data_IF_700081353111
#
_entry.id   IF_700081353111
#
_cell.length_a   1.000
_cell.length_b   1.000
_cell.length_c   1.000
_cell.angle_alpha   90.00
_cell.angle_beta   90.00
_cell.angle_gamma   90.00
#
_symmetry.space_group_name_H-M   'P 1'
#
loop_
_entity.id
_entity.type
_entity.pdbx_description
1 polymer ?
#
# COMPACT_ATOMS: atom_id res chain seq x y z
N UNK A 1 83.16 0.79 14.65
CA UNK A 1 84.18 0.86 13.64
C UNK A 1 83.94 -0.30 12.18
N UNK A 2 83.97 0.45 11.20
CA UNK A 2 83.77 -0.50 9.75
C UNK A 2 82.76 -1.06 9.78
N UNK A 3 81.51 -0.65 8.90
CA UNK A 3 81.69 -1.29 7.29
C UNK A 3 81.49 -2.10 7.00
N UNK A 4 80.35 -2.79 5.65
CA UNK A 4 80.12 -2.55 4.43
C UNK A 4 78.81 -3.66 4.08
N UNK A 5 78.06 -2.89 3.37
CA UNK A 5 77.63 -3.61 2.13
C UNK A 5 78.70 -3.72 1.20
N UNK A 6 78.57 -4.87 0.27
CA UNK A 6 77.24 -5.22 -0.90
C UNK A 6 76.87 -6.32 -1.49
N UNK A 7 75.95 -6.09 -1.99
CA UNK A 7 75.81 -6.92 -3.65
C UNK A 7 74.41 -7.82 -3.41
N UNK A 8 74.06 -6.99 -4.01
CA UNK A 8 72.56 -7.80 -4.96
C UNK A 8 73.04 -8.64 -6.06
N UNK A 9 72.86 -9.52 -6.65
CA UNK A 9 71.72 -9.87 -8.22
C UNK A 9 70.61 -10.51 -8.12
N UNK A 10 69.72 -9.50 -8.76
CA UNK A 10 68.11 -9.83 -9.47
C UNK A 10 68.28 -11.00 -10.24
N UNK A 11 67.33 -11.85 -9.53
CA UNK A 11 66.99 -13.42 -10.62
C UNK A 11 65.45 -13.48 -10.35
N UNK A 12 64.47 -13.81 -11.13
CA UNK A 12 62.92 -13.62 -11.36
C UNK A 12 62.33 -14.38 -10.31
N UNK A 13 60.89 -14.34 -10.07
CA UNK A 13 60.22 -15.05 -9.21
C UNK A 13 59.58 -16.18 -9.62
N UNK A 14 59.69 -17.94 -9.74
CA UNK A 14 58.93 -18.64 -9.77
C UNK A 14 57.75 -18.76 -8.69
N UNK A 15 56.85 -19.52 -9.56
CA UNK A 15 55.14 -19.59 -9.47
C UNK A 15 54.96 -20.00 -8.42
N UNK A 16 54.91 -20.17 -7.45
CA UNK A 16 54.32 -21.37 -6.40
C UNK A 16 53.27 -20.74 -5.70
N UNK A 17 52.20 -21.13 -6.29
CA UNK A 17 50.58 -21.26 -5.70
C UNK A 17 50.93 -21.70 -4.13
N UNK A 18 50.66 -20.43 -3.04
CA UNK A 18 50.44 -21.72 -1.57
C UNK A 18 48.81 -21.75 -1.86
N UNK A 19 48.24 -23.21 -0.85
CA UNK A 19 47.57 -23.87 -0.75
C UNK A 19 46.43 -22.84 0.33
N UNK A 20 45.78 -22.01 -0.24
CA UNK A 20 45.08 -21.72 1.33
C UNK A 20 43.90 -22.52 1.59
N UNK A 21 43.63 -22.67 3.15
CA UNK A 21 43.04 -22.78 3.75
C UNK A 21 41.61 -22.58 3.69
N UNK A 22 40.70 -23.77 3.19
CA UNK A 22 38.77 -23.89 3.63
C UNK A 22 38.64 -23.63 4.55
N UNK A 23 38.22 -22.02 4.34
CA UNK A 23 37.15 -21.40 5.48
C UNK A 23 36.13 -22.14 5.54
N UNK A 24 35.99 -22.75 6.81
CA UNK A 24 33.85 -23.15 6.97
C UNK A 24 33.48 -22.15 6.82
N UNK A 25 32.53 -22.28 5.36
CA UNK A 25 31.16 -20.87 5.00
C UNK A 25 30.52 -20.80 6.91
N UNK A 26 30.15 -19.43 6.16
CA UNK A 26 29.40 -18.32 7.39
C UNK A 26 28.02 -18.98 7.53
N UNK A 27 27.47 -18.69 8.49
CA UNK A 27 26.02 -19.48 8.87
C UNK A 27 25.05 -18.75 7.83
N UNK A 28 25.13 -17.74 7.27
CA UNK A 28 24.09 -16.96 6.71
C UNK A 28 24.08 -17.84 5.18
N UNK A 29 25.25 -18.07 5.17
CA UNK A 29 25.35 -18.90 3.45
C UNK A 29 24.78 -20.05 3.61
N UNK A 30 24.69 -20.75 4.60
CA UNK A 30 23.56 -21.88 4.71
C UNK A 30 22.04 -21.51 4.73
N UNK A 31 21.90 -20.74 5.39
CA UNK A 31 20.40 -19.85 4.94
C UNK A 31 20.17 -19.70 3.59
N UNK A 32 21.12 -19.33 3.10
CA UNK A 32 20.71 -18.94 1.88
C UNK A 32 21.05 -20.13 0.21
N UNK A 33 21.43 -21.16 1.00
CA UNK A 33 21.36 -22.40 0.52
C UNK A 33 20.49 -23.36 0.92
N UNK A 34 20.05 -23.06 2.02
CA UNK A 34 18.49 -23.65 2.74
C UNK A 34 17.68 -23.17 1.77
N UNK A 35 17.35 -21.83 1.15
CA UNK A 35 16.27 -20.88 0.31
C UNK A 35 16.27 -21.72 -1.10
N UNK A 36 17.61 -21.84 -1.26
CA UNK A 36 17.61 -22.18 -3.07
C UNK A 36 17.07 -23.59 -3.13
N UNK A 37 16.93 -24.82 -2.01
CA UNK A 37 16.70 -26.31 -2.32
C UNK A 37 15.22 -26.39 -2.06
N UNK A 38 14.76 -25.45 -1.65
CA UNK A 38 13.16 -25.41 -1.49
C UNK A 38 12.32 -25.22 -3.01
N UNK A 39 13.03 -24.46 -4.12
CA UNK A 39 12.41 -24.02 -4.73
C UNK A 39 12.79 -24.63 -6.37
N UNK A 40 13.04 -25.89 -6.00
CA UNK A 40 13.29 -26.73 -7.31
C UNK A 40 11.24 -27.00 -7.87
N UNK A 41 11.39 -26.57 -8.96
CA UNK A 41 9.56 -26.76 -9.38
C UNK A 41 9.96 -27.95 -10.21
N UNK A 42 8.97 -29.25 -9.36
CA UNK A 42 8.79 -30.57 -9.38
C UNK A 42 7.90 -30.39 -10.42
N UNK A 43 8.25 -30.63 -11.45
CA UNK A 43 7.45 -30.38 -13.48
C UNK A 43 6.56 -31.34 -13.43
N UNK A 44 5.41 -31.87 -12.72
CA UNK A 44 4.52 -32.74 -13.30
C UNK A 44 2.80 -32.54 -12.58
N UNK A 45 2.67 -32.01 -12.74
CA UNK A 45 0.67 -31.78 -12.42
C UNK A 45 -0.01 -30.95 -13.37
N UNK A 46 -0.62 -30.78 -14.17
CA UNK A 46 -1.29 -30.57 -15.52
C UNK A 46 -1.67 -28.70 -14.83
N UNK A 47 -1.43 -28.75 -13.90
CA UNK A 47 -2.68 -27.71 -13.04
C UNK A 47 -1.28 -26.31 -12.11
N UNK A 48 0.35 -27.19 -12.00
CA UNK A 48 1.37 -26.35 -11.74
C UNK A 48 1.55 -25.51 -12.99
N UNK A 49 1.70 -26.38 -14.13
CA UNK A 49 2.47 -25.41 -15.65
C UNK A 49 1.11 -24.02 -16.13
N UNK A 50 -0.09 -24.66 -15.77
CA UNK A 50 -0.98 -23.23 -15.62
C UNK A 50 -0.81 -22.07 -15.11
N UNK A 51 -0.57 -22.75 -13.69
CA UNK A 51 -0.63 -21.61 -12.51
C UNK A 51 0.91 -20.85 -12.71
N UNK A 52 1.92 -21.75 -12.97
CA UNK A 52 3.20 -20.74 -13.09
C UNK A 52 3.08 -19.70 -14.26
N UNK A 53 2.81 -20.41 -15.27
CA UNK A 53 2.30 -19.43 -16.87
C UNK A 53 1.27 -18.30 -15.88
N UNK A 54 0.38 -18.65 -15.61
CA UNK A 54 -0.79 -17.41 -15.04
C UNK A 54 -0.17 -16.44 -13.90
N UNK A 55 1.57 -16.79 -13.39
CA UNK A 55 1.78 -16.38 -12.16
C UNK A 55 2.79 -15.24 -13.01
N UNK A 56 3.47 -15.77 -14.26
CA UNK A 56 4.64 -15.35 -14.84
C UNK A 56 3.62 -14.16 -15.62
N UNK A 57 2.37 -14.11 -16.32
CA UNK A 57 1.45 -13.20 -17.07
C UNK A 57 1.30 -11.94 -15.95
N UNK A 58 1.02 -12.24 -14.74
CA UNK A 58 0.56 -11.65 -13.48
C UNK A 58 2.00 -10.50 -13.21
N UNK A 59 3.08 -11.47 -13.19
CA UNK A 59 4.42 -10.46 -12.46
C UNK A 59 5.03 -9.77 -13.61
N UNK A 60 4.08 -10.01 -15.40
CA UNK A 60 4.79 -8.89 -15.82
C UNK A 60 4.68 -7.96 -15.80
N UNK A 61 5.84 -7.00 -16.35
CA UNK A 61 5.62 -5.11 -16.36
C UNK A 61 4.63 -4.83 -17.07
N UNK A 62 4.38 -5.41 -17.66
CA UNK A 62 3.26 -4.65 -18.94
C UNK A 62 1.53 -4.53 -18.25
N UNK A 63 1.58 -5.82 -17.77
CA UNK A 63 0.26 -6.08 -16.61
C UNK A 63 0.01 -5.17 -16.14
N UNK A 64 1.27 -4.78 -15.30
CA UNK A 64 1.36 -3.99 -13.58
C UNK A 64 1.37 -2.32 -14.03
N UNK A 65 1.87 -2.28 -15.31
CA UNK A 65 1.87 -0.88 -16.02
C UNK A 65 0.36 -0.65 -16.50
N UNK A 66 -0.21 -1.89 -17.30
CA UNK A 66 -1.54 -1.48 -17.61
C UNK A 66 -2.79 -0.93 -16.46
N UNK A 67 -2.76 -1.90 -15.86
CA UNK A 67 -3.55 -1.68 -14.62
C UNK A 67 -2.90 -0.28 -13.74
N UNK A 68 -2.09 -0.03 -13.70
CA UNK A 68 -2.03 1.56 -13.36
C UNK A 68 -2.08 2.42 -13.88
N UNK A 69 -2.73 2.41 -15.21
CA UNK A 69 -3.00 3.34 -16.34
C UNK A 69 -3.95 3.37 -16.37
N UNK A 70 -5.08 2.10 -16.28
CA UNK A 70 -6.03 2.32 -15.85
C UNK A 70 -7.11 3.20 -14.68
N UNK A 71 -6.19 2.60 -13.25
CA UNK A 71 -5.90 3.28 -12.27
C UNK A 71 -5.93 4.73 -12.34
N UNK A 72 -4.95 5.27 -13.05
CA UNK A 72 -4.92 6.92 -12.92
C UNK A 72 -6.16 7.43 -13.95
N UNK A 73 -6.15 6.97 -15.31
CA UNK A 73 -7.46 7.66 -16.09
C UNK A 73 -8.40 7.39 -14.92
N UNK A 74 -8.87 6.47 -14.64
CA UNK A 74 -10.09 6.41 -13.47
C UNK A 74 -10.06 7.50 -12.47
N UNK A 75 -9.08 8.14 -11.68
CA UNK A 75 -8.57 9.05 -10.81
C UNK A 75 -9.08 10.33 -11.55
N UNK A 76 -8.41 10.81 -12.76
CA UNK A 76 -8.75 11.80 -13.86
C UNK A 76 -10.36 11.87 -14.18
N UNK A 77 -10.96 10.62 -14.47
CA UNK A 77 -12.21 10.79 -14.36
C UNK A 77 -12.81 11.57 -13.00
N UNK A 78 -12.94 10.78 -11.76
CA UNK A 78 -12.98 11.31 -10.56
C UNK A 78 -13.03 12.13 -9.91
N UNK A 79 -11.83 13.19 -10.33
CA UNK A 79 -11.40 14.03 -10.39
C UNK A 79 -12.23 15.05 -11.21
N UNK A 80 -13.11 15.07 -12.01
CA UNK A 80 -13.50 15.65 -13.28
C UNK A 80 -15.15 15.87 -12.69
N UNK A 81 -15.32 14.87 -11.60
CA UNK A 81 -16.77 14.69 -10.91
C UNK A 81 -16.83 15.82 -9.85
N UNK A 82 -17.65 16.29 -10.64
CA UNK A 82 -18.22 17.65 -9.76
C UNK A 82 -19.59 17.62 -9.77
N UNK A 83 -19.96 17.87 -8.17
CA UNK A 83 -21.38 18.07 -8.06
C UNK A 83 -22.56 19.02 -8.64
N UNK A 84 -21.82 19.94 -9.35
CA UNK A 84 -22.41 20.24 -9.91
C UNK A 84 -22.42 20.03 -12.08
N UNK A 85 -21.93 18.66 -12.28
CA UNK A 85 -21.42 18.05 -13.59
C UNK A 85 -23.28 17.74 -14.24
N UNK A 86 -22.96 17.81 -15.46
CA UNK A 86 -24.16 17.86 -16.18
C UNK A 86 -24.72 16.04 -15.60
N UNK A 87 -25.89 15.81 -16.23
CA UNK A 87 -26.58 14.35 -15.56
C UNK A 87 -25.50 13.34 -17.21
N UNK A 88 -25.03 14.12 -18.24
CA UNK A 88 -24.47 12.81 -18.76
C UNK A 88 -22.98 12.68 -18.56
N UNK A 89 -22.61 13.52 -18.21
CA UNK A 89 -21.13 13.93 -17.30
C UNK A 89 -20.89 12.68 -16.56
N UNK A 90 -21.92 11.85 -15.38
CA UNK A 90 -22.28 11.86 -13.96
C UNK A 90 -22.18 9.99 -15.13
N UNK A 91 -23.68 9.83 -15.81
CA UNK A 91 -23.78 8.57 -16.38
C UNK A 91 -22.28 8.06 -16.95
N UNK A 92 -21.97 8.94 -17.73
CA UNK A 92 -20.20 8.45 -18.37
C UNK A 92 -19.15 7.45 -17.07
N UNK A 93 -19.13 8.81 -16.02
CA UNK A 93 -18.50 8.68 -15.27
C UNK A 93 -18.51 7.19 -14.19
N UNK A 94 -19.77 6.94 -14.03
CA UNK A 94 -20.15 5.90 -13.57
C UNK A 94 -20.52 4.45 -14.25
N UNK A 95 -20.55 4.61 -15.41
CA UNK A 95 -20.23 3.42 -16.57
C UNK A 95 -18.43 3.02 -16.55
N UNK A 96 -17.87 4.41 -16.55
CA UNK A 96 -16.20 4.13 -16.49
C UNK A 96 -15.58 3.34 -14.89
N UNK A 97 -16.67 4.06 -13.87
CA UNK A 97 -16.19 3.58 -12.30
C UNK A 97 -16.27 2.15 -12.19
N UNK A 98 -17.60 1.36 -12.99
CA UNK A 98 -18.36 0.25 -13.21
C UNK A 98 -16.81 -0.67 -14.00
N UNK A 99 -16.60 -0.41 -14.97
CA UNK A 99 -15.94 -1.01 -16.12
C UNK A 99 -14.74 -1.51 -15.71
N UNK A 100 -13.73 -0.46 -14.24
CA UNK A 100 -12.74 -0.26 -14.21
C UNK A 100 -13.01 -1.12 -12.76
N UNK A 101 -14.38 -1.36 -11.79
CA UNK A 101 -14.22 -2.47 -10.91
C UNK A 101 -14.42 -3.83 -11.75
N UNK A 102 -14.55 -4.22 -12.64
CA UNK A 102 -14.82 -5.66 -13.68
C UNK A 102 -13.41 -6.04 -14.09
N UNK A 103 -12.71 -4.71 -14.33
CA UNK A 103 -11.11 -5.32 -14.67
C UNK A 103 -10.18 -5.64 -13.43
N UNK A 104 -10.83 -5.02 -12.61
CA UNK A 104 -9.81 -5.22 -11.21
C UNK A 104 -10.12 -6.97 -10.37
N UNK A 105 -11.50 -7.04 -10.67
CA UNK A 105 -12.06 -8.09 -10.36
C UNK A 105 -11.72 -9.49 -11.12
N UNK A 106 -11.20 -9.15 -12.35
CA UNK A 106 -10.44 -10.14 -13.38
C UNK A 106 -9.17 -10.44 -13.10
N UNK A 107 -8.04 -9.13 -12.22
CA UNK A 107 -7.12 -9.32 -12.17
C UNK A 107 -6.45 -10.06 -10.85
N UNK A 108 -7.68 -9.74 -9.56
CA UNK A 108 -7.65 -10.23 -8.44
C UNK A 108 -8.15 -11.82 -8.91
N UNK A 109 -8.53 -12.35 -9.48
CA UNK A 109 -9.02 -13.28 -9.83
C UNK A 109 -7.74 -14.37 -10.19
N UNK A 110 -6.94 -13.78 -11.76
CA UNK A 110 -6.10 -13.94 -11.96
C UNK A 110 -4.64 -14.11 -11.29
N UNK A 111 -4.53 -13.06 -10.04
CA UNK A 111 -3.63 -13.18 -9.01
C UNK A 111 -4.10 -14.66 -8.06
N UNK A 112 -5.28 -14.94 -7.75
CA UNK A 112 -5.89 -15.87 -6.66
C UNK A 112 -5.62 -17.17 -7.34
N UNK A 113 -5.56 -17.59 -8.71
CA UNK A 113 -5.59 -18.31 -9.32
C UNK A 113 -4.30 -18.58 -9.77
N UNK A 114 -3.30 -17.62 -9.89
CA UNK A 114 -1.83 -18.09 -10.35
C UNK A 114 -1.00 -18.22 -8.17
N UNK A 115 -1.46 -17.61 -7.50
CA UNK A 115 -0.60 -17.70 -6.38
C UNK A 115 -1.41 -18.67 -5.17
N UNK A 116 -3.13 -19.60 -5.25
CA UNK A 116 -3.34 -20.72 -4.69
C UNK A 116 -4.24 -19.75 -3.49
N UNK A 117 -5.67 -20.82 -3.28
CA UNK A 117 -6.35 -20.00 -2.43
C UNK A 117 -5.68 -20.13 -0.79
N UNK A 118 -5.46 -21.47 -0.74
CA UNK A 118 -5.32 -21.66 0.99
C UNK A 118 -4.54 -22.74 1.01
N UNK A 119 -4.09 -23.86 0.14
CA UNK A 119 -3.42 -25.17 0.82
C UNK A 119 -1.82 -25.33 0.94
N UNK A 120 -1.44 -24.02 0.79
CA UNK A 120 0.13 -23.93 0.44
C UNK A 120 0.39 -22.64 0.81
N UNK A 121 2.01 -23.11 1.56
CA UNK A 121 2.46 -22.21 2.61
C UNK A 121 2.78 -20.88 2.00
N UNK A 122 2.34 -20.60 0.52
CA UNK A 122 2.55 -19.15 -0.12
C UNK A 122 0.96 -18.80 -0.14
N UNK A 123 0.09 -19.00 0.49
CA UNK A 123 -1.43 -18.42 -0.12
C UNK A 123 -1.58 -17.57 -0.47
N UNK A 124 -2.58 -16.95 -1.21
CA UNK A 124 -3.16 -15.09 -1.38
C UNK A 124 -3.05 -14.94 -0.41
N UNK A 125 -3.63 -15.17 0.87
CA UNK A 125 -4.24 -14.25 2.26
C UNK A 125 -3.07 -14.46 3.15
N UNK A 126 -2.06 -15.06 2.74
CA UNK A 126 -0.67 -14.65 3.57
C UNK A 126 -0.02 -13.28 3.63
N UNK A 127 -0.57 -12.63 2.00
CA UNK A 127 0.54 -11.08 1.83
C UNK A 127 -0.86 -9.93 2.24
N UNK A 128 -0.23 -9.21 3.31
CA UNK A 128 -1.24 -8.36 3.65
C UNK A 128 -1.89 -7.19 2.99
N UNK A 129 -0.98 -7.65 1.32
CA UNK A 129 -1.20 -6.32 0.34
C UNK A 129 -1.99 -7.41 -0.40
N UNK A 130 -2.79 -8.62 -0.46
CA UNK A 130 -3.34 -8.96 -1.21
C UNK A 130 -4.93 -9.12 -0.78
N UNK A 131 -4.93 -9.04 0.83
CA UNK A 131 -5.91 -8.73 1.77
C UNK A 131 -6.42 -7.56 1.42
N UNK A 132 -5.68 -6.36 1.02
CA UNK A 132 -6.51 -4.91 0.81
C UNK A 132 -6.59 -4.63 -0.32
N UNK A 133 -6.14 -5.78 -1.46
CA UNK A 133 -6.99 -5.38 -2.91
C UNK A 133 -8.39 -6.42 -2.65
N UNK A 134 -8.52 -7.14 -2.15
CA UNK A 134 -9.72 -7.70 -1.94
C UNK A 134 -11.01 -6.97 -1.06
N UNK A 135 -10.73 -6.60 -0.28
CA UNK A 135 -11.12 -5.53 0.07
C UNK A 135 -11.64 -4.25 -0.43
N UNK A 136 -10.86 -4.03 -1.50
CA UNK A 136 -11.00 -2.85 -2.25
C UNK A 136 -11.95 -3.10 -3.16
N UNK A 137 -12.33 -4.76 -3.60
CA UNK A 137 -12.86 -5.29 -5.17
C UNK A 137 -14.40 -5.40 -4.13
N UNK A 138 -14.40 -6.02 -3.31
CA UNK A 138 -15.51 -6.22 -2.30
C UNK A 138 -16.35 -4.84 -1.54
N UNK A 139 -15.54 -3.54 -1.24
CA UNK A 139 -16.29 -2.82 -1.13
C UNK A 139 -16.84 -1.83 -2.11
N UNK A 140 -16.48 -1.94 -3.70
CA UNK A 140 -16.63 -1.90 -4.74
C UNK A 140 -18.03 -2.38 -5.43
N UNK A 141 -17.87 -3.70 -4.68
CA UNK A 141 -19.42 -4.80 -5.26
C UNK A 141 -20.35 -3.82 -4.40
N UNK A 142 -20.07 -3.67 -2.69
CA UNK A 142 -21.11 -3.21 -1.74
C UNK A 142 -21.35 -1.70 -1.93
N UNK A 143 -21.00 -1.12 -2.90
CA UNK A 143 -21.11 -0.22 -3.48
C UNK A 143 -22.13 0.16 -4.87
N UNK A 144 -21.93 -1.00 -5.32
CA UNK A 144 -23.28 -1.04 -6.32
C UNK A 144 -24.90 -1.56 -5.77
N UNK A 145 -24.45 -2.23 -4.79
CA UNK A 145 -25.91 -2.46 -3.94
C UNK A 145 -25.92 -1.45 -2.93
N UNK A 146 -25.46 -1.01 -2.53
CA UNK A 146 -25.92 0.01 -1.39
C UNK A 146 -26.21 1.05 -1.49
N UNK A 147 -25.29 1.79 -2.76
CA UNK A 147 -25.62 3.21 -3.61
C UNK A 147 -27.06 3.49 -4.08
N UNK A 148 -27.98 2.56 -3.94
CA UNK A 148 -29.12 3.27 -4.38
C UNK A 148 -30.08 3.41 -3.02
N UNK A 149 -29.83 3.08 -1.58
CA UNK A 149 -30.69 3.39 -0.34
C UNK A 149 -30.36 4.49 0.57
N UNK A 150 -28.80 4.67 1.22
CA UNK A 150 -28.74 5.75 2.57
C UNK A 150 -27.88 6.43 2.31
N UNK A 151 -27.01 7.46 2.85
CA UNK A 151 -26.04 7.79 3.47
C UNK A 151 -24.57 7.06 2.79
N UNK A 152 -24.43 6.40 1.92
CA UNK A 152 -23.27 5.78 1.76
C UNK A 152 -22.52 6.58 0.74
N UNK A 153 -22.86 7.48 -0.35
CA UNK A 153 -22.35 8.29 -0.66
C UNK A 153 -20.96 9.44 -0.38
N UNK A 154 -21.09 9.05 1.25
CA UNK A 154 -19.79 9.45 1.60
C UNK A 154 -18.69 8.21 1.68
N UNK A 155 -18.84 7.16 2.26
CA UNK A 155 -17.79 6.43 2.63
C UNK A 155 -17.45 5.77 1.16
N UNK A 156 -18.57 5.28 0.28
CA UNK A 156 -18.49 4.69 -1.10
C UNK A 156 -16.99 5.93 -1.78
N UNK A 157 -17.12 7.27 -1.48
CA UNK A 157 -15.90 7.96 -1.81
C UNK A 157 -14.26 7.37 -1.84
N UNK A 158 -14.37 7.11 -0.46
CA UNK A 158 -13.51 6.43 0.47
C UNK A 158 -13.26 5.27 -0.43
N UNK A 159 -13.95 4.45 -0.72
CA UNK A 159 -13.30 3.56 -1.12
C UNK A 159 -12.66 3.03 -2.50
N UNK A 160 -12.92 4.05 -3.71
CA UNK A 160 -12.49 4.46 -4.67
C UNK A 160 -11.08 5.53 -4.51
N UNK A 161 -10.80 5.65 -3.35
CA UNK A 161 -9.09 6.24 -3.02
C UNK A 161 -8.51 5.48 -2.52
N UNK A 162 -9.12 3.92 -1.90
CA UNK A 162 -8.22 3.22 -1.68
C UNK A 162 -8.29 2.04 -2.80
N UNK A 163 -8.34 2.33 -4.21
CA UNK A 163 -7.92 1.85 -5.19
C UNK A 163 -6.33 2.65 -5.25
N UNK A 164 -6.25 3.66 -4.99
CA UNK A 164 -4.61 4.22 -4.80
C UNK A 164 -3.80 3.44 -4.43
N UNK A 165 -3.80 2.75 -2.96
CA UNK A 165 -2.99 1.39 -2.59
C UNK A 165 -2.63 0.62 -3.15
N UNK A 166 -3.32 0.35 -4.43
CA UNK A 166 -2.80 -0.93 -5.22
C UNK A 166 -1.47 -0.18 -6.11
N UNK A 167 -1.42 0.93 -6.26
CA UNK A 167 -0.11 1.53 -7.14
C UNK A 167 0.75 1.39 -6.08
N UNK A 168 0.60 1.39 -4.72
CA UNK A 168 1.47 1.48 -3.65
C UNK A 168 2.60 -0.24 -3.61
N UNK A 169 1.48 -1.32 -4.08
CA UNK A 169 1.49 -2.66 -4.08
C UNK A 169 2.24 -2.95 -5.80
N UNK A 170 2.29 -1.90 -6.53
CA UNK A 170 3.21 -2.07 -7.60
C UNK A 170 4.20 -1.80 -7.65
N UNK A 171 4.76 -0.64 -7.14
CA UNK A 171 5.79 0.21 -7.15
C UNK A 171 7.24 -0.64 -5.98
N UNK A 172 7.85 -1.55 -5.62
CA UNK A 172 8.62 -2.06 -4.91
C UNK A 172 9.61 -1.15 -4.17
N UNK A 173 9.74 0.41 -4.26
CA UNK A 173 10.26 1.29 -3.73
C UNK A 173 9.05 2.15 -2.79
N UNK A 174 8.08 1.70 -2.92
CA UNK A 174 6.84 2.07 -2.25
C UNK A 174 6.28 1.51 -0.93
N UNK A 175 6.85 -0.13 -1.52
CA UNK A 175 6.13 -1.41 -0.41
C UNK A 175 7.30 -0.90 0.55
N UNK A 176 8.66 -0.98 0.32
CA UNK A 176 9.63 -0.68 1.34
C UNK A 176 9.48 0.41 2.05
N UNK A 177 9.39 1.35 1.73
CA UNK A 177 8.85 3.02 2.80
C UNK A 177 7.72 2.60 3.36
N UNK A 178 6.52 2.13 3.19
CA UNK A 178 5.37 1.75 3.43
C UNK A 178 5.74 0.50 4.57
N UNK A 179 6.74 -0.08 4.73
CA UNK A 179 6.70 -0.91 5.42
C UNK A 179 7.82 -0.42 6.05
N UNK A 180 8.90 0.25 6.10
CA UNK A 180 9.23 1.32 7.32
C UNK A 180 8.49 2.12 7.50
N UNK A 181 7.70 2.62 7.39
CA UNK A 181 6.57 3.73 7.94
C UNK A 181 5.82 2.69 9.44
N UNK A 182 5.16 1.49 8.64
CA UNK A 182 4.35 0.68 9.42
C UNK A 182 5.05 0.18 10.94
N UNK A 183 6.63 -0.27 10.31
CA UNK A 183 7.78 -0.46 11.42
C UNK A 183 8.02 0.28 12.18
N UNK A 184 7.67 1.45 12.14
CA UNK A 184 8.51 2.64 13.60
C UNK A 184 6.87 3.72 14.13
N UNK A 185 5.96 2.79 13.38
CA UNK A 185 4.79 3.09 14.34
C UNK A 185 4.69 2.77 15.58
N UNK A 186 5.02 1.43 15.92
CA UNK A 186 4.73 0.83 17.24
C UNK A 186 5.74 1.66 18.05
N UNK A 187 6.66 1.91 18.26
CA UNK A 187 8.30 2.75 18.53
C UNK A 187 7.70 4.28 18.72
N UNK A 188 7.02 4.79 18.11
CA UNK A 188 6.12 6.17 18.54
C UNK A 188 5.11 6.05 19.37
N UNK A 189 4.58 5.06 19.49
CA UNK A 189 3.64 4.48 20.63
C UNK A 189 3.88 4.92 22.00
N UNK A 190 4.82 5.03 22.14
CA UNK A 190 4.58 5.49 23.65
C UNK A 190 5.10 6.82 23.70
N UNK A 191 5.65 7.80 22.42
CA UNK A 191 5.86 9.11 22.89
C UNK A 191 4.05 9.36 22.39
N UNK A 192 3.21 9.38 21.86
CA UNK A 192 2.21 9.13 21.32
C UNK A 192 0.87 9.48 22.40
N UNK A 193 1.21 8.28 23.32
CA UNK A 193 0.42 8.07 24.35
C UNK A 193 0.77 9.37 25.79
N UNK A 194 1.51 9.73 25.79
CA UNK A 194 1.89 11.33 26.74
C UNK A 194 1.82 12.32 26.22
N UNK A 195 1.74 12.49 24.40
CA UNK A 195 1.08 13.30 24.49
C UNK A 195 -0.67 13.69 24.09
N UNK A 196 -0.83 12.36 23.59
CA UNK A 196 -2.12 12.03 24.17
C UNK A 196 -2.89 12.35 25.41
N UNK A 197 -2.16 12.31 26.29
CA UNK A 197 -2.34 12.76 27.99
C UNK A 197 -2.29 14.12 28.02
N UNK A 198 -1.24 14.72 27.45
CA UNK A 198 -1.24 16.14 27.82
C UNK A 198 -2.30 17.03 27.22
N UNK A 199 -2.54 16.77 25.99
CA UNK A 199 -3.67 17.28 25.35
C UNK A 199 -5.11 17.48 26.15
N UNK A 200 -5.19 15.63 26.63
CA UNK A 200 -6.23 15.84 27.04
C UNK A 200 -6.38 16.80 28.35
N UNK A 201 -5.06 17.21 29.27
CA UNK A 201 -5.22 17.65 30.48
C UNK A 201 -5.07 19.47 29.94
N UNK A 202 -4.96 19.43 28.44
CA UNK A 202 -5.23 20.98 28.24
C UNK A 202 -6.52 21.22 27.71
N UNK A 203 -7.34 20.09 27.20
CA UNK A 203 -8.63 20.17 26.83
C UNK A 203 -9.20 20.07 27.72
N UNK A 204 -9.20 19.56 28.98
CA UNK A 204 -10.23 19.82 30.17
C UNK A 204 -10.22 20.92 30.78
N UNK A 205 -8.50 21.73 31.02
CA UNK A 205 -8.23 22.96 31.60
C UNK A 205 -9.04 24.25 30.16
N UNK A 206 -9.38 23.88 29.11
CA UNK A 206 -9.65 24.66 28.10
C UNK A 206 -11.12 24.75 28.09
N UNK A 207 -11.41 23.61 28.24
CA UNK A 207 -13.01 23.60 28.59
C UNK A 207 -13.44 24.33 29.92
N UNK A 208 -13.04 24.25 30.91
CA UNK A 208 -13.28 24.74 31.92
C UNK A 208 -13.29 26.34 31.99
N UNK A 209 -12.02 27.09 31.27
CA UNK A 209 -11.36 28.44 31.06
C UNK A 209 -12.44 29.05 30.13
N UNK A 210 -12.70 28.49 28.99
CA UNK A 210 -13.09 29.57 27.74
C UNK A 210 -14.47 28.39 27.33
N UNK A 211 -15.56 27.58 28.42
CA UNK A 211 -16.75 27.48 28.44
C UNK A 211 -17.38 28.34 28.29
N UNK A 212 -18.47 28.79 26.92
CA UNK A 212 -19.00 29.46 26.64
C UNK A 212 -19.21 31.03 26.14
N UNK A 213 -17.65 31.28 26.36
CA UNK A 213 -16.92 32.29 26.21
C UNK A 213 -16.91 32.76 24.42
N UNK A 214 -16.63 31.71 23.83
CA UNK A 214 -17.06 31.76 22.13
C UNK A 214 -18.25 31.89 21.33
N UNK A 215 -19.19 31.90 22.60
CA UNK A 215 -21.17 31.85 21.55
C UNK A 215 -21.19 33.19 21.63
N UNK A 216 -20.53 34.02 22.38
CA UNK A 216 -21.29 35.77 22.21
C UNK A 216 -21.19 35.96 20.53
N UNK A 217 -22.37 36.22 19.87
CA UNK A 217 -22.50 36.70 18.10
C UNK A 217 -22.99 38.07 18.39
N UNK A 218 -22.18 38.94 17.98
CA UNK A 218 -23.45 40.23 17.87
C UNK A 218 -24.69 40.43 16.67
N UNK A 219 -25.26 40.34 17.49
CA UNK A 219 -26.90 40.38 17.28
C UNK A 219 -27.57 41.67 16.57
N UNK A 220 -28.30 42.11 15.40
CA UNK A 220 -28.87 43.25 14.76
C UNK A 220 -30.44 43.82 15.66
N UNK A 221 -30.33 44.54 16.39
CA UNK A 221 -31.08 44.95 17.18
C UNK A 221 -32.87 45.04 16.34
N UNK A 222 -32.41 45.62 15.00
CA UNK A 222 -33.75 45.70 14.30
C UNK A 222 -34.46 44.97 13.55
N UNK A 223 -34.26 43.71 14.24
CA UNK A 223 -35.65 42.75 13.57
C UNK A 223 -36.84 42.21 14.54
N UNK A 224 -36.20 42.69 15.61
CA UNK A 224 -37.68 42.25 16.89
C UNK A 224 -39.01 43.45 16.71
N UNK A 225 -38.53 44.07 16.55
CA UNK A 225 -39.81 45.09 16.08
C UNK A 225 -41.06 44.48 15.42
N UNK A 226 -40.70 43.19 14.38
CA UNK A 226 -41.42 42.76 13.58
C UNK A 226 -42.57 42.12 14.38
N UNK A 227 -42.10 41.65 15.45
CA UNK A 227 -42.67 40.33 15.53
C UNK A 227 -43.77 40.84 16.91
N UNK A 228 -43.55 42.21 17.31
CA UNK A 228 -44.43 42.90 18.27
C UNK A 228 -45.47 43.96 17.97
N UNK A 229 -45.99 43.46 16.63
CA UNK A 229 -47.85 44.49 17.04
C UNK A 229 -48.16 43.61 17.37
N UNK A 230 -48.87 44.09 18.39
CA UNK A 230 -50.15 43.62 19.27
C UNK A 230 -51.33 44.12 18.20
N UNK A 231 -52.24 42.92 18.27
CA UNK A 231 -53.33 42.48 17.69
C UNK A 231 -54.29 43.05 18.76
#
# INVERSE_FOLDING_TARGET
MASSTPSNPVATPDFGLEVQHAASPDPWMLMSLSHERAQSPSCCERWGCFRFRVQQFCDSTVFKVGILIVILVNAIFLALDTPSASHEVQAIVDQVNLSVLIIFTVEMVLMMVGSGLIKRPSGYFRSGWNWLDFLVVVAGYLELIFGSGNNAIGVLRVFRVFRIFKTLRNIPALQNISMALLTSLPDLGNITVVVAFSLLVFSLMGGQLWQGCMSRRCYRQDEDKFWTVDW
#
